data_IF_837985018845
#
_entry.id   IF_837985018845
#
_cell.length_a   1.000
_cell.length_b   1.000
_cell.length_c   1.000
_cell.angle_alpha   90.00
_cell.angle_beta   90.00
_cell.angle_gamma   90.00
#
_symmetry.space_group_name_H-M   'P 1'
#
loop_
_entity.id
_entity.type
_entity.pdbx_description
1 polymer ?
#
# COMPACT_ATOMS: atom_id res chain seq x y z
N UNK A 1 -19.36 -8.98 15.89
CA UNK A 1 -18.21 -8.33 15.74
C UNK A 1 -18.46 -7.29 16.69
N UNK A 2 -17.37 -7.25 17.65
CA UNK A 2 -16.83 -5.94 18.47
C UNK A 2 -16.07 -4.65 17.53
N UNK A 3 -16.38 -3.30 18.33
CA UNK A 3 -16.12 -2.19 17.42
C UNK A 3 -14.88 -2.15 17.61
N UNK A 4 -14.45 -3.01 18.90
CA UNK A 4 -13.11 -2.70 19.63
C UNK A 4 -12.35 -3.95 18.96
N UNK A 5 -12.89 -5.20 18.41
CA UNK A 5 -12.18 -5.68 17.14
C UNK A 5 -11.61 -5.61 15.63
N UNK A 6 -13.01 -4.44 14.76
CA UNK A 6 -13.08 -3.71 13.93
C UNK A 6 -11.94 -2.34 13.81
N UNK A 7 -11.55 -1.99 15.05
CA UNK A 7 -10.51 -0.47 15.68
C UNK A 7 -9.31 -1.47 15.27
N UNK A 8 -8.96 -2.43 15.29
CA UNK A 8 -7.52 -3.16 15.79
C UNK A 8 -7.16 -3.71 14.16
N UNK A 9 -8.58 -4.67 13.78
CA UNK A 9 -8.09 -4.80 12.23
C UNK A 9 -7.63 -3.98 11.86
N UNK A 10 -8.85 -2.73 11.63
CA UNK A 10 -7.99 -1.35 10.44
C UNK A 10 -6.82 -1.06 11.14
N UNK A 11 -6.34 -1.04 11.81
CA UNK A 11 -4.57 -0.46 12.11
C UNK A 11 -3.75 -1.67 12.14
N UNK A 12 -4.29 -2.57 12.14
CA UNK A 12 -3.20 -3.65 11.70
C UNK A 12 -3.12 -3.77 10.18
N UNK A 13 -4.28 -3.59 9.43
CA UNK A 13 -4.68 -3.77 8.17
C UNK A 13 -3.88 -2.21 7.75
N UNK A 14 -3.75 -1.20 8.16
CA UNK A 14 -3.36 0.21 7.26
C UNK A 14 -1.52 -0.18 7.89
N UNK A 15 -1.51 -0.85 9.06
CA UNK A 15 0.53 -0.86 9.25
C UNK A 15 0.99 -1.90 7.93
N UNK A 16 0.12 -3.12 8.09
CA UNK A 16 0.84 -3.83 6.84
C UNK A 16 0.71 -3.53 5.47
N UNK A 17 -0.60 -2.27 4.92
CA UNK A 17 -0.71 -1.55 3.91
C UNK A 17 0.42 -0.68 3.64
N UNK A 18 1.04 -0.42 4.74
CA UNK A 18 2.32 0.77 4.92
C UNK A 18 3.25 -0.13 4.47
N UNK A 19 3.36 -0.89 4.79
CA UNK A 19 4.74 -1.87 4.20
C UNK A 19 4.64 -2.92 2.86
N UNK A 20 3.50 -2.93 2.53
CA UNK A 20 3.33 -3.56 1.41
C UNK A 20 3.62 -2.04 0.16
N UNK A 21 3.38 -1.09 0.53
CA UNK A 21 3.12 0.03 -0.44
C UNK A 21 4.64 0.72 -0.54
N UNK A 22 5.94 0.42 0.69
CA UNK A 22 6.70 0.52 1.05
C UNK A 22 7.55 0.03 -0.32
N UNK A 23 7.61 -1.95 0.06
CA UNK A 23 7.72 -2.49 -0.90
C UNK A 23 7.72 -2.97 -2.53
N UNK A 24 6.41 -2.10 -2.91
CA UNK A 24 6.26 -1.63 -4.11
C UNK A 24 6.31 -0.30 -4.48
N UNK A 25 6.91 0.60 -4.11
CA UNK A 25 7.40 1.93 -4.29
C UNK A 25 8.95 1.44 -4.24
N UNK A 26 9.74 0.49 -3.41
CA UNK A 26 11.35 0.19 -3.55
C UNK A 26 11.14 -0.58 -5.43
N UNK A 27 10.38 -1.68 -5.35
CA UNK A 27 10.17 -2.43 -6.59
C UNK A 27 10.15 -1.40 -7.94
N UNK A 28 9.09 -0.11 -7.67
CA UNK A 28 8.96 0.73 -9.13
C UNK A 28 10.16 1.36 -9.32
N UNK A 29 10.71 2.08 -8.09
CA UNK A 29 12.29 2.57 -8.62
C UNK A 29 13.32 1.87 -8.87
N UNK A 30 13.55 0.23 -8.26
CA UNK A 30 14.26 -0.62 -8.93
C UNK A 30 13.97 -1.25 -10.54
N UNK A 31 12.51 -0.99 -10.68
CA UNK A 31 12.08 -1.46 -12.22
C UNK A 31 12.58 -0.60 -12.95
N UNK A 32 12.47 0.84 -12.85
CA UNK A 32 12.64 2.30 -13.85
C UNK A 32 14.20 2.71 -13.66
N UNK A 33 14.53 2.47 -12.25
CA UNK A 33 16.22 2.46 -12.61
C UNK A 33 16.76 1.36 -13.26
N UNK A 34 16.18 0.16 -13.87
CA UNK A 34 16.51 -1.12 -14.58
C UNK A 34 17.88 -1.28 -13.55
N UNK A 35 17.57 -1.49 -12.41
CA UNK A 35 18.29 -2.40 -11.12
C UNK A 35 17.68 -3.79 -10.86
N UNK A 36 16.30 -3.85 -11.28
CA UNK A 36 15.56 -4.74 -10.79
C UNK A 36 15.09 -5.37 -12.16
N UNK A 37 15.42 -7.02 -12.55
CA UNK A 37 14.96 -7.89 -13.72
C UNK A 37 13.68 -8.15 -13.32
N UNK A 38 12.69 -7.77 -14.47
CA UNK A 38 11.19 -8.43 -14.20
C UNK A 38 10.70 -7.97 -15.37
N UNK A 39 9.52 -8.97 -15.60
CA UNK A 39 8.82 -8.61 -16.90
C UNK A 39 7.57 -7.36 -16.55
N UNK A 40 7.38 -7.03 -15.29
CA UNK A 40 7.00 -6.28 -15.32
C UNK A 40 6.93 -5.22 -15.14
N UNK A 41 5.72 -4.42 -16.17
CA UNK A 41 6.09 -3.02 -17.06
C UNK A 41 6.16 -1.88 -15.87
N UNK A 42 7.00 -0.54 -16.13
CA UNK A 42 7.19 0.33 -15.21
C UNK A 42 5.51 0.86 -15.17
N UNK A 43 4.84 0.89 -15.59
CA UNK A 43 3.53 1.63 -15.37
C UNK A 43 2.78 0.40 -14.96
N UNK A 44 2.69 -0.44 -14.69
CA UNK A 44 2.24 -1.45 -13.63
C UNK A 44 2.53 -1.62 -12.69
N UNK A 45 3.73 -1.53 -12.35
CA UNK A 45 4.93 -1.28 -11.02
C UNK A 45 3.99 -0.08 -10.32
N UNK A 46 3.62 1.45 -10.65
CA UNK A 46 3.65 2.36 -10.70
C UNK A 46 2.02 2.13 -10.49
N UNK A 47 1.37 1.63 -11.35
CA UNK A 47 -0.01 1.44 -11.46
C UNK A 47 -0.41 1.13 -9.80
N UNK A 48 0.13 -0.36 -9.37
CA UNK A 48 -0.57 -0.89 -7.84
C UNK A 48 -0.09 -0.38 -6.73
N UNK A 49 1.46 0.68 -7.22
CA UNK A 49 1.96 1.83 -6.04
C UNK A 49 0.92 2.37 -5.74
N UNK A 50 0.15 3.13 -6.65
CA UNK A 50 -1.24 4.21 -6.67
C UNK A 50 -2.22 4.14 -6.29
N UNK A 51 -2.54 2.38 -6.17
CA UNK A 51 -3.56 1.54 -5.47
C UNK A 51 -3.03 1.64 -3.71
N UNK A 52 -2.25 1.14 -3.62
CA UNK A 52 -1.87 1.18 -2.20
C UNK A 52 -1.66 2.15 -1.47
N UNK A 53 -1.24 3.36 -1.94
CA UNK A 53 -1.68 4.74 -1.68
C UNK A 53 -2.89 5.03 -1.43
N UNK A 54 -3.50 5.37 -1.96
CA UNK A 54 -5.14 4.64 -2.16
C UNK A 54 -5.87 4.31 -1.06
N UNK A 55 -5.65 2.83 -1.00
CA UNK A 55 -6.07 2.29 0.47
C UNK A 55 -5.50 2.74 1.87
N UNK A 56 -4.42 3.36 1.93
CA UNK A 56 -3.88 3.78 3.33
C UNK A 56 -4.59 5.29 3.82
N UNK A 57 -4.88 5.70 2.51
CA UNK A 57 -5.68 7.01 2.24
C UNK A 57 -7.10 6.69 3.14
N UNK A 58 -8.03 5.86 2.72
CA UNK A 58 -9.26 4.98 2.93
C UNK A 58 -8.98 5.10 4.34
N UNK A 59 -8.28 3.84 4.94
CA UNK A 59 -7.97 3.76 6.20
C UNK A 59 -7.45 4.74 7.11
N UNK A 60 -6.40 5.78 6.45
CA UNK A 60 -6.19 6.84 7.55
C UNK A 60 -7.88 7.46 7.76
N UNK A 61 -8.50 8.05 6.99
CA UNK A 61 -9.93 8.35 6.80
C UNK A 61 -10.83 7.63 7.58
N UNK A 62 -10.94 6.01 7.72
CA UNK A 62 -11.90 5.29 8.47
C UNK A 62 -11.56 5.70 9.79
N UNK A 63 -10.10 5.85 10.20
CA UNK A 63 -9.42 5.38 11.56
C UNK A 63 -9.64 7.29 12.57
N UNK A 64 -9.85 7.94 11.17
CA UNK A 64 -9.93 9.57 11.66
C UNK A 64 -11.12 9.65 11.73
N UNK A 65 -12.37 8.80 11.52
CA UNK A 65 -13.96 9.42 11.75
C UNK A 65 -14.15 9.74 10.64
N UNK A 66 -13.50 9.97 9.82
CA UNK A 66 -14.33 10.71 8.51
C UNK A 66 -14.75 10.04 7.52
#
# INVERSE_FOLDING_TARGET
MTDATLSNVTSDTLTETIKLRDFKKAGTVGIEECKIKSIILPLLADHVLREANHYVRILKEHKEGK
#
